data_IF_678073790245
#
_entry.id   IF_678073790245
#
_cell.length_a   1.000
_cell.length_b   1.000
_cell.length_c   1.000
_cell.angle_alpha   90.00
_cell.angle_beta   90.00
_cell.angle_gamma   90.00
#
_symmetry.space_group_name_H-M   'P 1'
#
loop_
_entity.id
_entity.type
_entity.pdbx_description
1 polymer ?
#
# COMPACT_ATOMS: atom_id res chain seq x y z
N UNK A 1 -7.63 -9.89 10.31
CA UNK A 1 -7.27 -9.28 11.47
C UNK A 1 -7.98 -7.96 11.47
N UNK A 2 -8.25 -7.22 12.44
CA UNK A 2 -8.45 -5.73 12.04
C UNK A 2 -7.24 -5.21 11.94
N UNK A 3 -6.49 -5.21 11.50
CA UNK A 3 -4.85 -4.48 11.21
C UNK A 3 -5.42 -3.03 11.08
N UNK A 4 -5.69 -2.19 10.67
CA UNK A 4 -6.39 -0.80 10.57
C UNK A 4 -6.65 0.02 11.88
N UNK A 5 -7.51 -0.60 12.42
CA UNK A 5 -7.86 -0.17 13.94
C UNK A 5 -6.53 -0.60 14.46
N UNK A 6 -6.24 -1.82 14.78
CA UNK A 6 -5.15 -2.18 15.69
C UNK A 6 -4.08 -0.95 15.46
N UNK A 7 -3.87 -0.34 14.33
CA UNK A 7 -2.75 0.24 14.10
C UNK A 7 -2.97 2.04 14.11
N UNK A 8 -4.43 2.23 14.34
CA UNK A 8 -4.97 3.56 14.40
C UNK A 8 -4.95 3.61 16.00
N UNK A 9 -5.34 2.50 17.08
CA UNK A 9 -5.24 2.35 18.39
C UNK A 9 -3.95 2.68 18.85
N UNK A 10 -3.18 2.39 18.31
CA UNK A 10 -1.57 2.33 18.89
C UNK A 10 -0.96 3.89 18.27
N UNK A 11 -1.16 4.70 17.32
CA UNK A 11 -1.11 5.43 16.97
C UNK A 11 -1.79 7.00 17.94
N UNK A 12 -3.01 6.94 18.13
CA UNK A 12 -3.53 7.25 19.20
C UNK A 12 -2.98 6.96 20.75
N UNK A 13 -2.02 6.26 20.57
CA UNK A 13 -2.11 5.93 21.71
C UNK A 13 -0.07 6.35 21.70
N UNK A 14 0.20 6.85 20.07
CA UNK A 14 1.52 7.01 20.41
C UNK A 14 2.89 5.87 20.93
N UNK A 15 2.28 4.68 20.55
CA UNK A 15 2.89 3.60 21.23
C UNK A 15 4.15 2.91 19.81
N UNK A 16 5.20 3.51 20.01
CA UNK A 16 6.25 3.07 18.97
C UNK A 16 6.36 1.67 18.97
N UNK A 17 6.62 1.24 20.10
CA UNK A 17 7.40 0.12 20.65
C UNK A 17 6.02 -1.30 20.45
N UNK A 18 4.79 -0.97 20.22
CA UNK A 18 4.24 -1.88 20.29
C UNK A 18 4.07 -2.04 18.73
N UNK A 19 3.75 -0.93 18.20
CA UNK A 19 3.91 -0.72 16.38
C UNK A 19 4.85 -1.56 15.77
N UNK A 20 6.12 -1.39 16.56
CA UNK A 20 7.51 -2.41 15.90
C UNK A 20 7.40 -3.68 16.17
N UNK A 21 6.70 -3.98 17.26
CA UNK A 21 6.54 -5.55 17.33
C UNK A 21 4.97 -5.82 16.64
N UNK A 22 4.26 -5.41 16.24
CA UNK A 22 3.35 -5.71 15.24
C UNK A 22 3.53 -5.73 14.05
N UNK A 23 4.11 -4.84 13.30
CA UNK A 23 5.05 -4.76 11.86
C UNK A 23 5.90 -6.42 12.42
N UNK A 24 6.95 -6.73 13.63
CA UNK A 24 7.94 -7.63 13.36
C UNK A 24 7.15 -8.94 13.29
N UNK A 25 6.10 -9.24 14.42
CA UNK A 25 5.03 -10.33 14.26
C UNK A 25 4.31 -10.51 13.03
N UNK A 26 4.17 -9.37 11.75
CA UNK A 26 3.69 -9.57 10.32
C UNK A 26 4.89 -9.78 9.84
N UNK A 27 5.86 -10.48 9.87
CA UNK A 27 7.04 -10.65 9.16
C UNK A 27 7.90 -9.97 8.67
N UNK A 28 7.99 -8.56 9.14
CA UNK A 28 8.80 -7.34 9.05
C UNK A 28 8.39 -6.47 8.55
N UNK A 29 7.17 -6.64 7.80
CA UNK A 29 6.01 -5.76 6.53
C UNK A 29 4.53 -5.94 7.06
N UNK A 30 3.99 -4.42 6.66
CA UNK A 30 2.27 -5.10 6.17
C UNK A 30 2.50 -3.86 5.07
N UNK A 31 1.16 -4.45 4.72
CA UNK A 31 0.29 -3.44 3.51
C UNK A 31 -0.56 -2.54 3.26
N UNK A 32 0.08 -1.28 2.66
CA UNK A 32 -1.06 -0.24 2.92
C UNK A 32 -1.70 -0.03 1.73
N UNK A 33 -3.57 0.22 1.36
CA UNK A 33 -4.06 0.07 0.76
C UNK A 33 -4.92 1.53 0.56
N UNK A 34 -4.70 2.29 0.07
CA UNK A 34 -4.98 3.98 0.08
C UNK A 34 -5.77 4.39 -0.90
N UNK A 35 -7.09 4.98 -1.06
CA UNK A 35 -8.32 5.08 -2.33
C UNK A 35 -8.09 6.93 -1.84
N UNK A 36 -8.25 7.45 -3.14
CA UNK A 36 -8.34 9.14 -2.32
C UNK A 36 -9.04 9.33 -3.93
N UNK A 37 -10.42 10.01 -3.33
CA UNK A 37 -10.88 10.62 -4.69
C UNK A 37 -10.94 12.28 -4.41
N UNK A 38 -11.15 13.08 -5.18
CA UNK A 38 -11.50 14.50 -5.14
C UNK A 38 -12.20 15.05 -6.01
N UNK A 39 -12.27 16.64 -5.63
CA UNK A 39 -13.18 17.14 -6.92
C UNK A 39 -12.18 18.12 -6.87
N UNK A 40 -11.79 18.88 -7.98
CA UNK A 40 -10.44 19.85 -8.64
C UNK A 40 -9.44 19.81 -8.22
N UNK A 41 -9.09 20.53 -6.48
CA UNK A 41 -8.44 20.35 -5.54
C UNK A 41 -8.56 19.63 -4.22
N UNK A 42 -9.78 19.35 -3.71
CA UNK A 42 -10.27 18.93 -2.75
C UNK A 42 -10.43 17.43 -2.32
N UNK A 43 -10.01 17.63 -1.61
CA UNK A 43 -10.31 15.37 -1.06
C UNK A 43 -11.63 15.61 -0.53
N UNK A 44 -12.79 14.36 -1.56
CA UNK A 44 -13.86 14.33 -1.23
C UNK A 44 -13.81 12.63 -0.28
N UNK A 45 -13.38 12.16 -0.61
CA UNK A 45 -13.29 10.88 0.13
C UNK A 45 -11.42 10.11 0.36
N UNK A 46 -11.19 9.73 1.42
CA UNK A 46 -10.32 8.62 2.08
C UNK A 46 -10.37 7.42 2.33
N UNK A 47 -9.51 6.51 2.02
CA UNK A 47 -9.92 5.59 2.69
C UNK A 47 -8.63 4.59 2.91
N UNK A 48 -7.90 4.53 3.97
CA UNK A 48 -6.92 3.56 4.16
C UNK A 48 -7.15 2.49 4.93
N UNK A 49 -6.81 1.49 3.78
CA UNK A 49 -6.71 -0.24 5.18
C UNK A 49 -5.37 -0.79 4.89
N UNK A 50 -5.03 -1.56 5.79
CA UNK A 50 -4.02 -2.32 6.03
C UNK A 50 -4.05 -3.50 6.41
N UNK A 51 -3.21 -4.40 5.96
CA UNK A 51 -3.15 -5.71 5.95
C UNK A 51 -1.95 -6.56 5.94
N UNK A 52 -1.28 -7.52 6.70
CA UNK A 52 -0.18 -8.21 6.37
C UNK A 52 -0.42 -9.65 5.57
N UNK A 53 -1.83 -9.55 4.69
CA UNK A 53 -1.79 -10.44 3.60
C UNK A 53 -1.55 -10.25 2.27
N UNK A 54 -0.32 -10.39 1.31
CA UNK A 54 -0.12 -10.14 0.15
C UNK A 54 -1.55 -10.25 -1.08
N UNK A 55 -2.09 -11.43 -1.17
CA UNK A 55 -3.00 -11.48 -2.25
C UNK A 55 -4.40 -10.96 -1.71
N UNK A 56 -4.58 -10.40 -0.65
CA UNK A 56 -5.53 -9.73 0.32
C UNK A 56 -5.59 -8.26 -0.39
N UNK A 57 -3.99 -7.91 0.02
CA UNK A 57 -3.36 -6.65 -0.55
C UNK A 57 -4.11 -6.30 -2.14
N UNK A 58 -4.17 -7.14 -2.78
CA UNK A 58 -3.85 -6.95 -4.30
C UNK A 58 -5.72 -7.31 -4.56
N UNK A 59 -6.28 -7.82 -4.45
CA UNK A 59 -7.89 -8.04 -3.90
C UNK A 59 -8.60 -6.70 -3.79
N UNK A 60 -7.74 -6.19 -2.79
CA UNK A 60 -8.80 -4.63 -2.00
C UNK A 60 -8.19 -3.47 -3.13
N UNK A 61 -6.99 -3.61 -3.35
CA UNK A 61 -6.39 -2.49 -4.58
C UNK A 61 -7.17 -2.64 -5.97
N UNK A 62 -7.46 -4.19 -6.49
CA UNK A 62 -8.39 -4.23 -7.70
C UNK A 62 -9.98 -3.60 -7.71
N UNK A 63 -10.44 -3.82 -5.95
CA UNK A 63 -11.57 -3.38 -6.00
C UNK A 63 -11.69 -1.68 -6.40
N UNK A 64 -10.74 -1.22 -5.58
CA UNK A 64 -10.64 0.37 -5.83
C UNK A 64 -10.29 0.81 -6.65
N UNK A 65 -9.40 0.27 -7.67
CA UNK A 65 -9.02 0.85 -9.43
C UNK A 65 -10.25 0.02 -9.85
N UNK A 66 -11.53 -0.04 -9.95
CA UNK A 66 -12.61 -0.44 -10.79
C UNK A 66 -13.68 0.12 -10.42
N UNK A 67 -13.86 1.61 -9.50
CA UNK A 67 -14.28 2.25 -8.81
C UNK A 67 -14.81 3.50 -9.64
N UNK A 68 -16.49 3.64 -9.80
CA UNK A 68 -16.92 4.67 -10.29
C UNK A 68 -16.88 5.82 -10.07
N UNK A 69 -16.46 6.62 -10.57
CA UNK A 69 -16.53 7.59 -10.08
C UNK A 69 -18.18 8.43 -9.60
N UNK A 70 -18.32 9.31 -8.51
CA UNK A 70 -19.82 9.45 -7.82
C UNK A 70 -19.72 11.18 -8.39
N UNK A 71 -21.17 12.11 -8.75
CA UNK A 71 -21.09 12.92 -9.52
C UNK A 71 -20.48 13.87 -9.64
N UNK A 72 -20.14 14.47 -8.58
CA UNK A 72 -18.70 15.27 -8.18
C UNK A 72 -17.49 15.15 -8.47
N UNK A 73 -17.07 13.66 -8.28
CA UNK A 73 -15.89 13.05 -8.30
C UNK A 73 -14.82 13.33 -9.36
N UNK A 74 -13.92 14.23 -9.85
CA UNK A 74 -13.42 14.45 -10.88
C UNK A 74 -11.88 13.67 -11.05
N UNK A 75 -11.53 13.41 -9.97
CA UNK A 75 -10.25 12.77 -9.49
C UNK A 75 -10.33 11.40 -8.53
N UNK A 76 -9.87 10.15 -8.97
CA UNK A 76 -9.64 8.93 -7.82
C UNK A 76 -7.86 8.75 -8.16
N UNK A 77 -6.88 8.74 -7.05
CA UNK A 77 -5.91 8.06 -6.72
C UNK A 77 -5.99 6.79 -5.93
N UNK A 78 -5.25 5.90 -6.24
CA UNK A 78 -5.10 4.60 -5.42
C UNK A 78 -3.88 3.54 -5.72
N UNK A 79 -3.41 3.67 -4.16
CA UNK A 79 -1.93 3.09 -4.17
C UNK A 79 -2.16 2.06 -3.58
N UNK A 80 -0.85 0.97 -3.80
CA UNK A 80 -0.18 0.04 -2.74
C UNK A 80 1.20 0.19 -2.43
N UNK A 81 1.30 0.24 -0.62
CA UNK A 81 2.36 0.63 -0.34
C UNK A 81 2.92 -0.89 0.98
N UNK A 82 4.11 -1.05 0.44
CA UNK A 82 4.66 -2.13 1.53
C UNK A 82 5.49 -0.93 2.86
N UNK A 83 4.71 -1.10 3.91
CA UNK A 83 5.53 0.02 4.89
C UNK A 83 6.01 -1.24 5.75
N UNK A 84 6.94 -0.43 6.29
CA UNK A 84 8.15 -1.44 7.01
C UNK A 84 8.29 -0.68 8.55
N UNK A 85 8.20 0.73 8.51
CA UNK A 85 8.03 0.92 10.17
C UNK A 85 6.77 2.24 9.84
N UNK A 86 6.00 2.71 11.44
CA UNK A 86 5.42 3.22 11.77
C UNK A 86 5.92 4.34 12.47
N UNK A 87 5.27 5.75 12.51
CA UNK A 87 5.90 6.73 13.24
C UNK A 87 4.79 6.60 14.59
N UNK A 88 4.89 7.21 15.70
CA UNK A 88 4.05 7.31 16.83
C UNK A 88 2.79 8.16 16.58
N UNK A 89 3.44 9.05 15.23
CA UNK A 89 2.60 9.96 14.82
C UNK A 89 1.68 9.87 13.30
N UNK A 90 1.77 8.37 12.96
CA UNK A 90 0.90 7.77 11.85
C UNK A 90 1.34 7.71 10.97
N UNK A 91 2.87 9.00 10.91
CA UNK A 91 3.35 8.88 8.98
C UNK A 91 3.81 7.32 9.46
N UNK A 92 3.57 6.44 7.60
CA UNK A 92 4.41 5.19 7.77
C UNK A 92 5.92 5.55 6.82
N UNK A 93 6.42 4.53 6.72
CA UNK A 93 7.88 4.55 6.26
C UNK A 93 7.98 2.98 5.62
N UNK A 94 7.96 3.13 4.16
CA UNK A 94 8.11 2.21 2.84
C UNK A 94 7.83 2.80 1.91
N UNK A 95 7.82 1.76 0.90
CA UNK A 95 7.95 1.62 -0.64
C UNK A 95 6.60 1.81 -0.97
N UNK A 96 5.76 2.87 -1.99
CA UNK A 96 4.54 2.37 -2.75
C UNK A 96 5.51 1.53 -3.99
N UNK A 97 4.52 0.63 -4.25
CA UNK A 97 4.27 -0.58 -4.84
C UNK A 97 3.69 -0.60 -5.97
N UNK A 98 2.54 0.21 -5.90
CA UNK A 98 1.39 0.64 -7.65
C UNK A 98 0.68 1.78 -6.91
N UNK A 99 0.40 2.32 -8.08
CA UNK A 99 -0.32 3.75 -8.18
C UNK A 99 -1.39 3.36 -9.50
N UNK A 100 -2.32 3.30 -9.48
CA UNK A 100 -3.21 4.14 -10.70
C UNK A 100 -3.78 5.75 -10.01
N UNK A 101 -3.64 6.19 -11.27
CA UNK A 101 -4.49 7.49 -11.00
C UNK A 101 -5.74 7.57 -12.60
N UNK A 102 -6.66 8.03 -11.80
CA UNK A 102 -8.08 8.13 -12.76
C UNK A 102 -8.50 9.63 -12.61
N UNK A 103 -9.12 10.07 -14.17
CA UNK A 103 -9.70 10.90 -14.12
C UNK A 103 -11.06 10.79 -14.91
N UNK A 104 -12.38 11.72 -15.22
CA UNK A 104 -13.12 11.46 -15.94
C UNK A 104 -13.07 11.24 -17.47
N UNK A 105 -11.72 11.63 -17.85
CA UNK A 105 -11.28 11.54 -19.36
C UNK A 105 -10.08 10.61 -19.53
N UNK A 106 -9.78 10.05 -18.75
CA UNK A 106 -8.36 9.05 -18.55
C UNK A 106 -8.35 8.76 -17.77
N UNK A 107 -7.37 7.37 -17.88
CA UNK A 107 -6.55 6.16 -16.80
C UNK A 107 -5.01 6.38 -17.45
N UNK A 108 -4.31 6.33 -15.90
CA UNK A 108 -3.07 6.71 -15.79
C UNK A 108 -2.14 5.77 -14.77
N UNK A 109 -1.67 4.70 -15.35
CA UNK A 109 -1.55 3.74 -14.52
C UNK A 109 0.58 4.08 -14.29
N UNK A 110 0.65 4.18 -13.09
CA UNK A 110 2.13 3.84 -12.78
C UNK A 110 3.01 3.16 -11.47
N UNK A 111 3.84 2.31 -11.93
CA UNK A 111 4.88 1.36 -11.46
C UNK A 111 5.87 2.69 -10.89
N UNK A 112 5.77 3.46 -9.66
CA UNK A 112 7.37 3.87 -9.62
C UNK A 112 8.31 3.03 -8.78
N UNK A 113 8.42 2.03 -9.60
CA UNK A 113 9.64 1.16 -8.65
C UNK A 113 10.71 1.89 -8.80
N UNK A 114 11.35 2.69 -8.00
CA UNK A 114 12.08 3.19 -7.55
C UNK A 114 13.08 2.26 -6.53
N UNK A 115 13.84 1.47 -7.33
CA UNK A 115 14.24 0.51 -6.60
C UNK A 115 16.17 0.91 -6.80
N UNK A 116 16.80 2.37 -6.13
CA UNK A 116 17.72 2.79 -6.23
C UNK A 116 17.64 2.33 -4.62
N UNK A 117 17.87 0.94 -3.84
CA UNK A 117 18.49 0.62 -2.98
C UNK A 117 16.99 0.64 -1.93
N UNK A 118 16.57 -0.97 -1.42
CA UNK A 118 17.53 -1.91 -1.20
C UNK A 118 16.04 -3.53 -1.41
N UNK A 119 16.11 -3.83 -2.36
CA UNK A 119 14.84 -5.53 -2.95
C UNK A 119 16.24 -6.57 -2.03
N UNK A 120 17.67 -6.30 -1.98
CA UNK A 120 18.08 -7.36 -1.59
C UNK A 120 17.55 -7.20 0.07
N UNK A 121 17.59 -5.97 0.99
CA UNK A 121 17.33 -5.96 1.95
C UNK A 121 15.53 -5.85 2.24
N UNK A 122 14.64 -6.31 1.12
CA UNK A 122 13.49 -6.89 0.83
C UNK A 122 13.09 -8.43 1.48
N UNK A 123 14.54 -9.42 0.86
CA UNK A 123 14.26 -10.59 0.64
C UNK A 123 15.40 -11.33 1.91
N UNK A 124 16.32 -10.13 2.12
CA UNK A 124 17.59 -10.57 3.66
C UNK A 124 17.03 -10.90 5.00
N UNK A 125 15.99 -10.77 5.15
CA UNK A 125 14.62 -9.29 4.90
C UNK A 125 13.48 -10.01 4.82
N UNK A 126 13.44 -11.16 4.21
CA UNK A 126 11.98 -11.68 4.20
C UNK A 126 12.41 -13.14 4.85
N UNK A 127 13.06 -14.15 4.30
CA UNK A 127 14.49 -13.75 4.85
C UNK A 127 16.17 -14.45 4.20
N UNK A 128 15.95 -15.62 3.21
CA UNK A 128 17.03 -16.27 2.91
C UNK A 128 16.67 -17.13 1.53
N UNK A 129 16.33 -16.24 0.40
CA UNK A 129 15.18 -16.36 -0.75
C UNK A 129 16.70 -16.73 -2.14
N UNK A 130 17.00 -17.72 -2.79
CA UNK A 130 17.18 -17.88 -4.31
C UNK A 130 16.34 -18.59 -5.19
N UNK A 131 16.39 -17.92 -6.29
CA UNK A 131 16.76 -16.67 -6.99
C UNK A 131 15.85 -16.83 -8.43
N UNK A 132 14.42 -17.49 -8.62
CA UNK A 132 13.73 -16.99 -9.53
C UNK A 132 12.56 -16.97 -9.27
N UNK A 133 12.02 -16.93 -7.73
CA UNK A 133 10.74 -17.29 -7.33
C UNK A 133 10.74 -15.68 -6.22
N UNK A 134 11.20 -14.64 -6.13
CA UNK A 134 11.32 -13.82 -6.09
C UNK A 134 11.33 -13.02 -6.88
N UNK A 135 12.35 -13.33 -8.22
CA UNK A 135 12.15 -12.56 -9.33
C UNK A 135 11.36 -12.42 -10.41
N UNK A 136 10.34 -13.74 -10.28
CA UNK A 136 9.07 -13.02 -11.03
C UNK A 136 8.22 -12.27 -9.54
N UNK A 137 8.41 -12.27 -8.88
CA UNK A 137 7.88 -11.67 -7.38
C UNK A 137 6.66 -10.33 -7.70
N UNK A 138 5.30 -10.73 -7.96
CA UNK A 138 4.77 -11.73 -8.81
C UNK A 138 4.37 -11.38 -10.12
N UNK A 139 4.41 -11.73 -10.91
CA UNK A 139 5.12 -10.91 -12.28
C UNK A 139 4.47 -9.86 -12.03
N UNK A 140 5.18 -8.54 -12.32
CA UNK A 140 5.71 -8.37 -10.69
C UNK A 140 4.59 -6.83 -10.63
N UNK A 141 3.78 -7.56 -9.73
CA UNK A 141 2.30 -6.61 -9.52
C UNK A 141 1.90 -5.81 -11.45
N UNK A 142 2.69 -6.75 -12.73
CA UNK A 142 2.32 -7.04 -14.08
C UNK A 142 0.94 -7.69 -14.17
N UNK A 143 0.59 -7.37 -15.10
CA UNK A 143 1.05 -6.65 -16.54
C UNK A 143 0.03 -4.61 -15.71
N UNK A 144 0.58 -4.46 -14.71
CA UNK A 144 -0.35 -3.33 -14.46
C UNK A 144 -1.19 -3.36 -13.88
N UNK A 145 -2.03 -4.05 -12.97
CA UNK A 145 -3.16 -4.90 -12.65
C UNK A 145 -4.28 -5.49 -13.85
N UNK A 146 -3.76 -5.29 -15.25
CA UNK A 146 -4.32 -4.91 -16.42
C UNK A 146 -5.80 -4.10 -16.20
#
# INVERSE_FOLDING_TARGET
>A
MDLTKIIDDLVRKKSKSKLQKLIAKCGGYIFSIDFIAKDDSTTTRYINILTNDFDESLKITKTYCGYPFEQDEKQCSVYLRLISDISPNGHYSGSIVFLQEQTKESVKKSNELTIPYTVRSIQEKIKTLPEYDLWDFKNRIEEELM
#
